data_IF_760507734305
#
_entry.id   IF_760507734305
#
_cell.length_a   1.000
_cell.length_b   1.000
_cell.length_c   1.000
_cell.angle_alpha   90.00
_cell.angle_beta   90.00
_cell.angle_gamma   90.00
#
_symmetry.space_group_name_H-M   'P 1'
#
loop_
_entity.id
_entity.type
_entity.pdbx_description
1 polymer ?
#
# COMPACT_ATOMS: atom_id res chain seq x y z
N UNK A 1 4.88 42.74 27.14
CA UNK A 1 5.45 41.21 27.36
C UNK A 1 3.73 40.28 26.20
N UNK A 2 2.81 40.38 26.36
CA UNK A 2 1.95 40.14 25.76
C UNK A 2 2.11 39.78 23.84
N UNK A 3 2.76 41.12 23.26
CA UNK A 3 2.67 41.32 22.07
C UNK A 3 4.36 40.23 21.63
N UNK A 4 5.35 39.89 22.36
CA UNK A 4 6.25 39.10 22.43
C UNK A 4 5.72 37.62 22.55
N UNK A 5 4.68 37.22 23.30
CA UNK A 5 4.58 36.30 23.74
C UNK A 5 3.61 35.17 22.19
N UNK A 6 2.85 36.68 22.19
CA UNK A 6 1.55 36.29 20.36
C UNK A 6 3.03 36.31 19.56
N UNK A 7 3.68 36.78 19.41
CA UNK A 7 4.71 36.73 17.57
C UNK A 7 5.33 35.30 18.00
N UNK A 8 5.84 34.73 19.04
CA UNK A 8 6.80 33.67 19.41
C UNK A 8 5.58 32.42 18.95
N UNK A 9 4.47 32.24 20.01
CA UNK A 9 3.21 31.72 19.69
C UNK A 9 2.79 31.55 17.61
N UNK A 10 2.91 32.90 17.25
CA UNK A 10 2.48 32.56 15.82
C UNK A 10 3.36 31.75 15.01
N UNK A 11 4.58 32.35 15.54
CA UNK A 11 6.04 31.66 14.73
C UNK A 11 6.20 30.44 15.30
N UNK A 12 6.25 29.73 16.17
CA UNK A 12 5.99 28.41 16.66
C UNK A 12 4.34 27.95 15.94
N UNK A 13 3.48 28.15 15.98
CA UNK A 13 2.72 27.98 14.96
C UNK A 13 2.53 27.54 13.42
N UNK A 14 3.52 28.66 12.64
CA UNK A 14 3.35 28.49 11.29
C UNK A 14 4.55 27.56 11.34
N UNK A 15 6.14 27.41 12.06
CA UNK A 15 7.13 26.69 11.77
C UNK A 15 6.24 25.05 11.82
N UNK A 16 5.40 24.86 12.90
CA UNK A 16 4.50 23.94 13.21
C UNK A 16 3.65 23.12 11.81
N UNK A 17 3.07 24.33 11.21
CA UNK A 17 1.95 24.38 9.72
C UNK A 17 3.46 23.86 8.96
N UNK A 18 4.30 24.80 8.64
CA UNK A 18 5.29 24.12 7.26
C UNK A 18 5.64 23.12 7.79
N UNK A 19 6.00 22.54 8.76
CA UNK A 19 6.73 21.19 8.85
C UNK A 19 5.26 20.08 8.59
N UNK A 20 4.21 20.33 8.77
CA UNK A 20 2.99 19.41 8.44
C UNK A 20 2.90 19.32 7.29
N UNK A 21 2.64 20.62 6.92
CA UNK A 21 2.82 20.50 5.22
C UNK A 21 3.90 20.16 4.20
N UNK A 22 4.83 20.29 4.62
CA UNK A 22 6.05 19.60 4.34
C UNK A 22 5.53 18.25 4.69
N UNK A 23 5.81 17.42 5.68
CA UNK A 23 5.41 15.82 5.73
C UNK A 23 4.76 15.38 4.93
N UNK A 24 3.40 15.89 4.45
CA UNK A 24 1.99 15.71 3.24
C UNK A 24 2.28 15.92 2.17
N UNK A 25 3.40 16.43 1.72
CA UNK A 25 3.95 17.07 0.66
C UNK A 25 3.49 18.22 -0.02
N UNK A 26 2.34 19.16 0.89
CA UNK A 26 1.80 19.98 0.07
C UNK A 26 1.82 21.35 0.45
N UNK A 27 3.73 21.19 1.33
CA UNK A 27 4.28 22.81 1.74
C UNK A 27 4.81 23.52 0.21
N UNK A 28 5.02 24.77 0.36
CA UNK A 28 5.38 25.76 -0.35
C UNK A 28 6.93 25.08 -0.60
N UNK A 29 7.36 24.56 -0.12
CA UNK A 29 8.47 23.38 -0.12
C UNK A 29 8.54 22.26 -1.00
N UNK A 30 7.84 21.79 -1.08
CA UNK A 30 7.99 19.99 -1.83
C UNK A 30 8.45 20.16 -2.93
N UNK A 31 8.80 19.13 -3.01
CA UNK A 31 9.75 18.96 -4.63
C UNK A 31 8.77 18.27 -5.52
N UNK A 32 8.74 18.34 -7.02
CA UNK A 32 7.74 18.08 -8.14
C UNK A 32 7.57 16.22 -7.47
N UNK A 33 8.68 15.79 -7.33
CA UNK A 33 8.54 14.29 -6.93
C UNK A 33 7.92 13.91 -5.51
N UNK A 34 7.61 14.76 -4.30
CA UNK A 34 6.45 14.50 -3.25
C UNK A 34 4.96 15.08 -3.83
N UNK A 35 5.20 16.28 -4.40
CA UNK A 35 3.91 16.33 -5.20
C UNK A 35 3.03 15.34 -5.76
N UNK A 36 4.05 14.53 -6.61
CA UNK A 36 3.92 13.80 -7.66
C UNK A 36 3.13 12.19 -6.85
N UNK A 37 4.07 11.88 -6.27
CA UNK A 37 3.66 10.61 -4.94
C UNK A 37 2.25 11.09 -4.53
N UNK A 38 1.95 12.30 -3.68
CA UNK A 38 0.92 12.85 -2.96
C UNK A 38 -0.16 12.34 -4.15
N UNK A 39 -0.27 13.12 -5.37
CA UNK A 39 -1.22 12.67 -5.80
C UNK A 39 -1.46 11.22 -6.63
N UNK A 40 -0.46 10.13 -6.65
CA UNK A 40 -0.41 9.16 -6.99
C UNK A 40 -1.26 8.64 -5.46
N UNK A 41 -1.06 8.98 -4.27
CA UNK A 41 -1.54 8.28 -3.29
C UNK A 41 -2.96 8.38 -3.26
N UNK A 42 -3.26 10.11 -3.84
CA UNK A 42 -4.34 10.47 -3.94
C UNK A 42 -5.57 9.98 -4.74
N UNK A 43 -5.18 9.19 -5.46
CA UNK A 43 -6.19 8.77 -7.10
C UNK A 43 -7.70 8.53 -6.51
N UNK A 44 -8.39 8.59 -7.14
CA UNK A 44 -9.84 8.22 -6.64
C UNK A 44 -10.42 7.70 -7.98
N UNK A 45 -9.69 7.80 -8.90
CA UNK A 45 -10.41 7.14 -10.34
C UNK A 45 -9.67 5.55 -10.33
N UNK A 46 -10.01 4.43 -10.69
CA UNK A 46 -9.42 3.09 -11.14
C UNK A 46 -9.04 3.50 -12.20
N UNK A 47 -7.59 2.31 -13.06
CA UNK A 47 -7.23 2.45 -13.96
C UNK A 47 -8.54 1.54 -15.08
N UNK A 48 -8.42 1.88 -16.07
CA UNK A 48 -9.48 1.67 -16.91
C UNK A 48 -9.00 -0.27 -17.38
N UNK A 49 -8.32 -0.30 -17.36
CA UNK A 49 -7.28 -2.01 -17.41
C UNK A 49 -6.59 -2.31 -16.51
N UNK A 50 -6.45 -3.86 -16.01
CA UNK A 50 -5.27 -4.27 -15.37
C UNK A 50 -4.81 -5.44 -16.25
N UNK A 51 -2.96 -5.28 -16.27
CA UNK A 51 -2.61 -5.64 -16.56
C UNK A 51 -1.49 -6.43 -15.81
N UNK A 52 -1.47 -8.20 -16.20
CA UNK A 52 -1.37 -9.02 -15.43
C UNK A 52 0.09 -8.77 -14.98
N UNK A 53 0.73 -8.80 -13.60
CA UNK A 53 2.66 -8.63 -13.20
C UNK A 53 3.10 -9.43 -12.30
N UNK A 54 3.80 -10.56 -12.28
CA UNK A 54 4.73 -11.57 -11.66
C UNK A 54 5.56 -10.59 -10.33
N UNK A 55 5.89 -11.22 -9.36
CA UNK A 55 6.49 -10.72 -8.52
C UNK A 55 8.16 -10.37 -9.37
N UNK A 56 8.95 -10.97 -10.11
CA UNK A 56 9.93 -10.57 -10.68
C UNK A 56 9.53 -9.68 -11.14
N UNK A 57 8.78 -9.38 -12.18
CA UNK A 57 8.31 -8.43 -13.04
C UNK A 57 7.98 -7.11 -12.06
N UNK A 58 7.42 -7.32 -10.92
CA UNK A 58 7.77 -5.84 -10.18
C UNK A 58 9.03 -5.59 -9.63
N UNK A 59 10.03 -6.53 -9.28
CA UNK A 59 11.24 -6.54 -8.55
C UNK A 59 11.59 -5.36 -9.60
N UNK A 60 11.77 -6.37 -11.07
CA UNK A 60 12.34 -5.72 -12.08
C UNK A 60 12.05 -4.24 -12.69
N UNK A 61 11.13 -3.53 -12.35
CA UNK A 61 10.68 -2.04 -12.33
C UNK A 61 11.55 -1.56 -11.69
N UNK A 62 12.03 -0.03 -12.48
CA UNK A 62 12.84 0.80 -12.65
C UNK A 62 12.81 1.83 -11.56
N UNK A 63 14.27 1.82 -10.20
CA UNK A 63 13.96 2.34 -8.91
C UNK A 63 14.98 3.65 -9.12
N UNK A 64 15.43 4.45 -8.54
CA UNK A 64 15.92 5.51 -8.13
C UNK A 64 15.96 6.49 -9.62
N UNK A 65 15.15 6.03 -10.30
CA UNK A 65 15.10 7.38 -11.67
C UNK A 65 14.21 8.49 -11.47
N UNK A 66 14.94 9.36 -12.62
CA UNK A 66 14.19 10.36 -12.70
C UNK A 66 12.23 10.33 -12.64
N UNK A 67 12.21 11.14 -12.14
CA UNK A 67 10.36 11.36 -12.15
C UNK A 67 9.53 11.15 -13.48
N UNK A 68 10.27 12.20 -14.46
CA UNK A 68 9.59 11.53 -16.08
C UNK A 68 9.52 10.06 -16.07
N UNK A 69 10.37 9.47 -15.73
CA UNK A 69 11.01 7.81 -16.21
C UNK A 69 9.81 6.83 -15.64
N UNK A 70 9.57 7.05 -14.66
CA UNK A 70 8.72 6.43 -12.84
C UNK A 70 7.54 6.77 -13.23
N UNK A 71 7.51 8.26 -13.65
CA UNK A 71 5.47 8.69 -13.68
C UNK A 71 4.72 8.21 -14.67
N UNK A 72 5.65 7.34 -15.81
CA UNK A 72 5.12 6.68 -17.06
C UNK A 72 4.60 5.93 -17.04
N UNK A 73 5.48 4.87 -15.77
CA UNK A 73 5.25 3.78 -15.43
C UNK A 73 3.99 3.79 -14.41
N UNK A 74 3.70 4.42 -13.66
CA UNK A 74 2.96 4.68 -12.68
C UNK A 74 1.28 4.71 -13.10
N UNK A 75 1.09 5.06 -14.85
CA UNK A 75 -0.03 4.85 -15.48
C UNK A 75 -0.79 3.67 -15.04
N UNK A 76 0.28 2.76 -14.86
CA UNK A 76 -0.53 1.55 -15.44
C UNK A 76 -0.89 0.78 -14.22
N UNK A 77 -2.66 0.14 -14.71
CA UNK A 77 -2.56 -0.65 -13.90
C UNK A 77 -2.48 -1.96 -14.17
N UNK A 78 -2.14 -2.78 -12.73
CA UNK A 78 -1.79 -3.95 -11.96
C UNK A 78 -2.98 -4.87 -11.58
N UNK A 79 -2.40 -6.09 -11.96
CA UNK A 79 -3.15 -7.38 -10.85
C UNK A 79 -2.00 -8.51 -10.73
N UNK A 80 -1.77 -8.50 -9.55
CA UNK A 80 -0.74 -9.57 -8.80
C UNK A 80 -1.64 -10.69 -8.73
N UNK A 81 -0.92 -11.61 -8.56
CA UNK A 81 -1.90 -13.40 -7.74
C UNK A 81 -0.21 -13.46 -6.49
N UNK A 82 -1.34 -13.52 -5.74
CA UNK A 82 -0.05 -14.05 -4.92
C UNK A 82 -0.65 -14.97 -3.27
N UNK A 83 0.14 -14.52 -2.13
CA UNK A 83 -0.51 -15.05 -1.24
C UNK A 83 -0.32 -13.77 -0.17
N UNK A 84 -0.91 -13.54 0.68
CA UNK A 84 -0.91 -12.56 2.07
C UNK A 84 -0.36 -12.92 3.24
N UNK A 85 0.52 -12.86 3.24
CA UNK A 85 1.73 -13.13 4.18
C UNK A 85 1.14 -12.32 5.93
N UNK A 86 1.30 -10.61 5.82
CA UNK A 86 1.23 -9.91 6.82
C UNK A 86 0.14 -8.69 6.19
N UNK A 87 -0.31 -8.13 7.36
CA UNK A 87 -1.39 -7.11 7.11
C UNK A 87 -1.19 -6.62 8.54
N UNK A 88 -1.02 -5.17 8.00
CA UNK A 88 -1.34 -3.96 9.50
C UNK A 88 -2.00 -3.11 8.99
N UNK A 89 -2.80 -2.22 9.93
CA UNK A 89 -3.63 -0.88 9.53
C UNK A 89 -3.07 -0.34 9.94
N UNK A 90 -2.64 1.07 9.51
CA UNK A 90 -1.61 2.31 9.82
C UNK A 90 -2.53 3.33 10.42
N UNK A 91 -1.57 4.26 10.93
CA UNK A 91 -2.82 5.47 11.69
C UNK A 91 -3.55 6.28 10.52
N UNK A 92 -3.10 6.18 9.75
CA UNK A 92 -4.35 7.04 8.43
C UNK A 92 -5.40 6.21 7.87
N UNK A 93 -5.24 4.86 8.64
CA UNK A 93 -6.49 4.58 8.54
C UNK A 93 -6.69 3.21 6.77
N UNK A 94 -5.21 2.68 6.09
CA UNK A 94 -5.22 2.44 5.41
C UNK A 94 -4.72 1.18 5.77
N UNK A 95 -5.10 0.13 4.99
CA UNK A 95 -4.43 -1.41 5.18
C UNK A 95 -3.45 -2.11 4.36
N UNK A 96 -2.43 -2.02 4.40
CA UNK A 96 -1.16 -2.23 4.41
C UNK A 96 -1.03 -4.20 3.58
N UNK A 97 -0.89 -4.31 2.95
CA UNK A 97 -1.05 -5.90 2.48
C UNK A 97 0.21 -6.56 1.46
N UNK A 98 1.35 -7.30 2.49
CA UNK A 98 2.20 -8.02 2.59
C UNK A 98 1.83 -9.24 1.58
N UNK A 99 2.29 -8.96 -0.29
CA UNK A 99 2.16 -10.27 -0.51
C UNK A 99 3.24 -11.12 -1.01
N UNK A 100 3.39 -12.34 -1.16
CA UNK A 100 4.48 -13.30 -1.38
C UNK A 100 3.97 -13.78 -2.56
N UNK A 101 4.82 -14.93 -3.54
CA UNK A 101 4.66 -15.54 -4.82
C UNK A 101 4.32 -16.83 -3.94
N UNK A 102 4.43 -17.75 -3.13
CA UNK A 102 4.52 -19.11 -2.59
C UNK A 102 3.78 -18.92 -1.47
N UNK A 103 2.86 -19.69 -0.93
CA UNK A 103 2.07 -20.02 0.06
C UNK A 103 3.19 -20.41 0.86
N UNK A 104 3.36 -19.49 2.11
CA UNK A 104 4.36 -19.39 3.38
C UNK A 104 3.56 -20.90 4.27
N UNK A 105 2.46 -21.17 4.05
CA UNK A 105 2.09 -22.06 5.28
C UNK A 105 1.67 -21.61 6.21
N UNK A 106 1.14 -22.64 7.75
CA UNK A 106 0.69 -22.05 9.15
C UNK A 106 1.91 -21.52 9.34
N UNK A 107 2.93 -21.94 9.37
CA UNK A 107 3.86 -22.06 10.33
C UNK A 107 5.08 -21.37 9.27
N UNK A 108 4.54 -20.77 8.20
CA UNK A 108 5.83 -20.05 7.47
C UNK A 108 6.60 -18.60 8.28
N UNK A 109 7.84 -18.49 7.64
CA UNK A 109 8.61 -17.33 8.19
C UNK A 109 7.63 -16.11 7.23
N UNK A 110 8.09 -15.29 7.81
CA UNK A 110 7.87 -14.29 6.58
C UNK A 110 8.88 -13.69 6.35
N UNK A 111 8.78 -13.43 4.77
CA UNK A 111 10.18 -12.98 3.88
C UNK A 111 9.73 -11.73 3.23
N UNK A 112 10.60 -10.56 3.15
CA UNK A 112 9.98 -9.98 1.96
C UNK A 112 9.27 -10.08 0.60
N UNK A 113 8.45 -8.93 0.42
CA UNK A 113 7.09 -9.58 -0.99
C UNK A 113 6.94 -8.06 -1.14
N UNK A 114 5.93 -7.76 -2.06
CA UNK A 114 5.33 -6.63 -2.61
C UNK A 114 4.38 -6.17 -1.85
N UNK A 115 4.25 -4.57 -1.40
CA UNK A 115 3.51 -4.24 -0.60
C UNK A 115 1.92 -3.87 -1.76
N UNK A 116 0.70 -3.50 -0.89
CA UNK A 116 -0.15 -3.45 -1.59
C UNK A 116 -0.82 -2.46 -0.69
N UNK A 117 -1.64 -1.76 -1.53
CA UNK A 117 -2.55 -0.71 0.22
C UNK A 117 -4.01 -0.30 0.10
N UNK A 118 -4.59 -0.47 0.78
CA UNK A 118 -6.61 -0.70 0.98
C UNK A 118 -6.46 0.89 1.33
N UNK A 119 -6.80 1.61 0.62
CA UNK A 119 -7.21 2.96 1.49
C UNK A 119 -9.28 3.68 1.84
N UNK A 120 -9.19 4.23 2.79
CA UNK A 120 -10.19 4.16 3.61
C UNK A 120 -11.50 4.86 2.10
N UNK A 121 -10.83 4.90 1.19
CA UNK A 121 -11.71 5.86 0.33
C UNK A 121 -12.22 4.75 -0.61
N UNK A 122 -11.12 3.85 -0.90
CA UNK A 122 -11.72 2.58 -1.86
C UNK A 122 -12.60 1.35 -1.38
N UNK A 123 -12.43 1.97 -0.62
CA UNK A 123 -14.15 0.82 0.65
C UNK A 123 -14.87 0.97 0.29
N UNK A 124 -15.60 1.99 0.05
CA UNK A 124 -17.30 2.21 -0.56
C UNK A 124 -17.83 2.04 0.84
N UNK A 125 -17.74 1.55 2.11
CA UNK A 125 -18.67 1.21 3.01
C UNK A 125 -18.70 -0.17 2.91
N UNK A 126 -18.03 -1.00 2.04
CA UNK A 126 -18.37 -2.47 2.00
C UNK A 126 -17.62 -2.87 2.96
N UNK A 127 -18.49 -4.02 4.01
CA UNK A 127 -18.53 -4.99 4.93
C UNK A 127 -17.47 -6.39 4.53
N UNK A 128 -17.21 -6.09 3.35
CA UNK A 128 -15.90 -7.49 2.34
C UNK A 128 -14.72 -6.67 3.14
N UNK A 129 -14.73 -5.36 2.59
CA UNK A 129 -13.53 -4.60 3.14
C UNK A 129 -12.97 -3.83 4.03
N UNK A 130 -13.82 -4.53 5.50
CA UNK A 130 -13.13 -4.38 6.78
C UNK A 130 -12.12 -5.26 6.92
N UNK A 131 -11.11 -4.27 7.94
CA UNK A 131 -9.77 -5.01 7.72
C UNK A 131 -10.08 -6.14 8.73
N UNK A 132 -11.28 -6.90 9.34
CA UNK A 132 -10.97 -7.88 10.62
C UNK A 132 -11.77 -9.28 9.26
N UNK A 133 -12.86 -8.49 8.39
CA UNK A 133 -13.20 -9.40 6.99
C UNK A 133 -12.27 -9.85 6.25
N UNK A 134 -11.47 -9.00 5.66
CA UNK A 134 -10.22 -9.33 5.11
C UNK A 134 -8.82 -10.13 5.42
N UNK A 135 -8.63 -9.66 6.84
CA UNK A 135 -7.62 -10.73 7.63
C UNK A 135 -8.16 -12.28 7.49
N UNK A 136 -9.70 -12.30 8.25
CA UNK A 136 -10.21 -13.70 8.10
C UNK A 136 -10.18 -14.21 6.53
N UNK A 137 -10.98 -13.60 5.41
CA UNK A 137 -10.36 -13.74 4.43
C UNK A 137 -9.40 -14.38 3.71
N UNK A 138 -8.02 -13.51 3.82
CA UNK A 138 -6.66 -14.04 3.53
C UNK A 138 -6.43 -14.75 4.01
N UNK A 139 -6.31 -14.78 5.80
CA UNK A 139 -5.36 -15.52 6.73
C UNK A 139 -4.29 -15.50 6.72
N UNK A 140 -3.96 -14.34 6.73
CA UNK A 140 -1.97 -14.25 6.87
C UNK A 140 -1.93 -14.31 8.18
N UNK A 141 -0.15 -14.61 8.25
CA UNK A 141 0.56 -15.32 9.24
C UNK A 141 0.66 -14.06 10.07
N UNK A 142 0.75 -13.08 10.25
CA UNK A 142 0.82 -11.65 11.00
C UNK A 142 -0.49 -10.68 10.70
N UNK A 143 -0.82 -10.09 11.49
CA UNK A 143 -2.07 -8.98 11.77
C UNK A 143 -3.48 -9.02 11.90
N UNK A 144 -3.74 -10.70 11.96
CA UNK A 144 -4.91 -10.78 12.82
C UNK A 144 -4.60 -11.18 14.12
N UNK A 145 -6.04 -11.44 14.86
CA UNK A 145 -6.33 -11.76 16.40
C UNK A 145 -5.66 -13.38 16.95
N UNK A 146 -4.93 -13.76 16.11
CA UNK A 146 -4.56 -15.30 16.28
C UNK A 146 -3.58 -15.62 14.95
N UNK A 147 -3.45 -17.39 15.22
CA UNK A 147 -3.12 -18.19 14.08
C UNK A 147 -4.22 -18.77 13.39
N UNK A 148 -4.06 -19.08 11.99
CA UNK A 148 -5.06 -19.29 11.59
C UNK A 148 -4.99 -21.45 11.29
N UNK A 149 -5.45 -21.99 11.80
CA UNK A 149 -6.04 -23.73 11.78
C UNK A 149 -5.38 -23.81 9.23
N UNK A 150 -6.08 -23.18 8.87
CA UNK A 150 -5.90 -23.34 7.44
C UNK A 150 -4.81 -21.94 6.90
N UNK A 151 -4.14 -22.81 5.74
CA UNK A 151 -2.99 -22.24 5.48
C UNK A 151 -3.89 -20.23 4.83
N UNK A 152 -3.02 -19.77 4.93
CA UNK A 152 -3.04 -18.48 3.65
C UNK A 152 -3.90 -18.57 2.49
N UNK A 153 -4.69 -18.16 1.87
CA UNK A 153 -5.85 -17.96 0.77
C UNK A 153 -5.05 -17.29 -0.66
N UNK A 154 -5.11 -17.83 -1.56
CA UNK A 154 -4.40 -17.14 -2.81
C UNK A 154 -5.36 -16.07 -3.55
N UNK A 155 -5.14 -14.85 -4.05
CA UNK A 155 -5.67 -13.76 -4.20
C UNK A 155 -5.09 -12.99 -5.26
N UNK A 156 -5.82 -12.29 -6.30
CA UNK A 156 -5.14 -11.61 -6.82
C UNK A 156 -5.42 -9.90 -6.33
N UNK A 157 -5.03 -9.16 -6.59
CA UNK A 157 -4.90 -7.80 -6.30
C UNK A 157 -4.64 -6.57 -7.27
N UNK A 158 -5.70 -6.18 -7.87
CA UNK A 158 -5.49 -4.92 -8.35
C UNK A 158 -5.72 -3.64 -8.59
N UNK A 159 -4.71 -2.92 -8.81
CA UNK A 159 -4.80 -1.41 -8.78
C UNK A 159 -3.54 -0.56 -9.30
N UNK A 160 -3.22 0.44 -8.84
CA UNK A 160 -2.02 1.41 -9.98
C UNK A 160 -1.04 1.57 -9.17
N UNK A 161 -0.17 0.63 -10.29
CA UNK A 161 1.64 0.86 -9.93
C UNK A 161 1.76 2.01 -9.09
N UNK A 162 2.43 2.16 -8.21
CA UNK A 162 2.81 3.33 -7.54
C UNK A 162 4.28 3.04 -7.04
N UNK A 163 5.33 4.03 -6.76
CA UNK A 163 6.91 3.72 -6.71
C UNK A 163 7.04 5.04 -5.43
N UNK A 164 7.06 4.47 -4.39
CA UNK A 164 7.30 4.69 -3.30
C UNK A 164 8.85 5.30 -2.69
N UNK A 165 9.65 6.28 -3.48
CA UNK A 165 11.02 6.50 -3.26
C UNK A 165 11.44 6.85 -1.61
N UNK A 166 9.93 6.66 -1.14
CA UNK A 166 10.13 7.63 0.30
C UNK A 166 10.78 6.36 1.20
N UNK A 167 10.55 5.48 0.93
CA UNK A 167 11.36 4.14 1.36
C UNK A 167 12.64 3.56 0.65
N UNK A 168 13.02 4.53 -0.02
CA UNK A 168 14.43 3.83 -0.52
C UNK A 168 15.22 3.85 0.28
N UNK A 169 16.42 3.09 0.44
CA UNK A 169 17.43 2.91 1.08
C UNK A 169 16.93 3.13 3.02
N UNK A 170 15.90 2.78 3.12
CA UNK A 170 14.92 2.65 4.58
C UNK A 170 14.84 1.35 5.16
N UNK A 171 15.20 0.72 6.23
CA UNK A 171 15.16 -0.48 6.82
C UNK A 171 13.96 -0.34 7.18
N UNK A 172 13.00 -1.11 6.74
CA UNK A 172 11.35 -1.30 7.72
C UNK A 172 12.21 -1.36 9.48
N UNK A 173 11.15 -0.66 10.07
CA UNK A 173 11.46 -0.73 11.41
C UNK A 173 10.39 -1.83 12.23
N UNK A 174 9.62 -2.82 11.16
CA UNK A 174 9.07 -3.83 11.93
C UNK A 174 8.85 -4.36 10.34
N UNK A 175 8.24 -5.78 10.65
CA UNK A 175 8.66 -7.25 9.60
C UNK A 175 9.90 -7.18 8.34
N UNK A 176 9.98 -8.02 7.65
CA UNK A 176 11.17 -8.04 7.08
C UNK A 176 11.22 -7.29 5.49
N UNK A 177 12.29 -6.82 5.02
CA UNK A 177 12.67 -5.95 4.15
C UNK A 177 12.04 -6.08 2.46
N UNK A 178 11.45 -4.82 2.57
CA UNK A 178 10.11 -5.31 1.13
C UNK A 178 11.59 -5.93 -0.09
N UNK A 179 11.04 -6.11 -1.41
CA UNK A 179 11.95 -6.32 -2.23
C UNK A 179 12.04 -5.83 -3.23
N UNK A 180 11.31 -4.46 -3.49
CA UNK A 180 10.98 -3.42 -4.31
C UNK A 180 10.04 -2.10 -3.14
N UNK A 181 10.59 -1.01 -3.87
CA UNK A 181 9.96 0.04 -3.00
C UNK A 181 8.09 0.32 -4.72
N UNK A 182 8.42 -0.59 -5.47
CA UNK A 182 6.94 -0.59 -6.17
C UNK A 182 6.38 -1.56 -5.49
N UNK A 183 5.04 -0.99 -5.25
CA UNK A 183 3.77 -0.86 -4.59
C UNK A 183 2.24 -1.11 -5.86
N UNK A 184 1.12 -1.56 -5.29
CA UNK A 184 0.12 -1.67 -5.67
C UNK A 184 -1.05 -0.53 -4.48
N UNK A 185 -0.97 0.41 -5.38
CA UNK A 185 -1.61 1.72 -4.37
C UNK A 185 -2.17 2.84 -5.53
N UNK A 186 -3.74 3.17 -5.04
CA UNK A 186 -4.31 2.28 -4.31
C UNK A 186 -4.87 1.04 -4.97
N UNK A 187 -4.87 0.19 -3.86
CA UNK A 187 -6.11 -0.97 -4.31
C UNK A 187 -7.22 -0.98 -4.99
N UNK A 188 -7.84 -1.26 -5.91
CA UNK A 188 -9.00 -0.85 -6.72
C UNK A 188 -9.77 -2.15 -6.92
N UNK A 189 -9.01 -3.13 -6.68
CA UNK A 189 -10.28 -4.48 -6.97
C UNK A 189 -9.09 -5.79 -5.95
N UNK A 190 -10.09 -6.34 -5.54
CA UNK A 190 -9.37 -7.79 -5.17
C UNK A 190 -10.21 -9.17 -5.01
N UNK A 191 -9.59 -10.12 -5.40
CA UNK A 191 -10.13 -11.37 -5.64
C UNK A 191 -9.51 -11.99 -5.61
N UNK A 192 -10.12 -13.57 -4.69
CA UNK A 192 -9.80 -14.65 -4.05
C UNK A 192 -10.34 -15.57 -4.45
N UNK A 193 -9.26 -16.76 -4.16
CA UNK A 193 -9.23 -17.97 -4.92
C UNK A 193 -10.62 -19.25 -4.25
N UNK A 194 -11.40 -19.51 -5.39
CA UNK A 194 -12.49 -20.31 -4.50
C UNK A 194 -11.69 -22.12 -4.73
N UNK A 195 -11.68 -22.69 -3.68
CA UNK A 195 -11.17 -24.36 -3.93
C UNK A 195 -12.39 -25.22 -4.41
N UNK A 196 -13.64 -24.22 -4.45
CA UNK A 196 -15.19 -25.03 -4.61
C UNK A 196 -15.10 -25.16 -6.00
N UNK A 197 -14.64 -23.94 -7.02
CA UNK A 197 -14.88 -23.94 -8.53
C UNK A 197 -13.65 -24.06 -9.32
N UNK A 198 -12.82 -23.90 -8.70
CA UNK A 198 -10.59 -23.44 -9.15
C UNK A 198 -11.49 -22.02 -9.64
N UNK A 199 -11.75 -21.71 -9.50
CA UNK A 199 -11.51 -20.15 -10.19
C UNK A 199 -11.52 -18.71 -8.84
N UNK A 200 -11.01 -17.68 -9.26
CA UNK A 200 -11.43 -16.85 -8.56
C UNK A 200 -12.67 -15.86 -8.80
N UNK A 201 -12.76 -15.34 -7.53
CA UNK A 201 -14.43 -14.31 -7.01
C UNK A 201 -13.95 -13.24 -6.48
N UNK A 202 -14.47 -12.22 -7.19
CA UNK A 202 -14.20 -10.80 -6.96
C UNK A 202 -14.83 -10.70 -5.40
N UNK A 203 -14.00 -9.91 -4.53
CA UNK A 203 -14.78 -9.50 -2.99
C UNK A 203 -15.70 -8.22 -3.49
N UNK A 204 -16.62 -8.00 -3.01
CA UNK A 204 -17.59 -7.34 -3.19
C UNK A 204 -16.99 -5.84 -2.35
N UNK A 205 -16.66 -4.83 -3.29
CA UNK A 205 -16.61 -3.71 -3.02
C UNK A 205 -17.45 -2.73 -2.32
#
# INVERSE_FOLDING_TARGET
MLRLAGALALAVGAVGLLGYLRVVGKGPFATPAERHLRAMKDRVAAPDSFAPIGFDGMIALPRRRPLDEYAAIERRGVVLGGYVQSMFRSPDGDFHVELVPRNPGPDGRLVGGVSAEVTPQWRHGSRAWEYERLVATFRPLEGGRGHFEDPPRRVRISGWLLYDFEYEGVTPRVGPARRTQWEIHPVTAIEVWDDSTGTFAELAR
#
